data_IF_957785382820
#
_entry.id   IF_957785382820
#
_cell.length_a   1.000
_cell.length_b   1.000
_cell.length_c   1.000
_cell.angle_alpha   90.00
_cell.angle_beta   90.00
_cell.angle_gamma   90.00
#
_symmetry.space_group_name_H-M   'P 1'
#
loop_
_entity.id
_entity.type
_entity.pdbx_description
1 polymer ?
#
# COMPACT_ATOMS: atom_id res chain seq x y z
N UNK A 1 -10.22 -3.06 -1.29
CA UNK A 1 -9.43 -3.80 -2.01
C UNK A 1 -9.81 -4.22 -3.13
N UNK A 2 -11.34 -4.44 -3.76
CA UNK A 2 -11.20 -5.03 -4.60
C UNK A 2 -10.75 -4.32 -6.12
N UNK A 3 -10.38 -2.82 -5.64
CA UNK A 3 -10.50 -2.13 -6.81
C UNK A 3 -8.66 -2.61 -7.23
N UNK A 4 -8.05 -2.84 -6.56
CA UNK A 4 -6.42 -3.10 -6.80
C UNK A 4 -6.44 -4.48 -7.33
N UNK A 5 -7.44 -5.13 -6.50
CA UNK A 5 -7.23 -6.53 -6.82
C UNK A 5 -7.94 -7.00 -8.27
N UNK A 6 -8.64 -6.19 -9.10
CA UNK A 6 -9.32 -6.31 -9.93
C UNK A 6 -8.29 -5.92 -11.18
N UNK A 7 -7.21 -4.85 -11.12
CA UNK A 7 -6.61 -4.48 -11.86
C UNK A 7 -5.05 -4.57 -11.74
N UNK A 8 -4.66 -5.69 -10.61
CA UNK A 8 -3.38 -6.05 -10.46
C UNK A 8 -3.47 -7.37 -10.18
N UNK A 9 -4.26 -8.17 -10.74
CA UNK A 9 -4.46 -9.52 -10.37
C UNK A 9 -3.05 -10.62 -10.03
N UNK A 10 -1.47 -10.25 -10.79
CA UNK A 10 -0.56 -10.57 -10.09
C UNK A 10 -0.18 -10.63 -8.80
N UNK A 11 -0.56 -9.50 -8.11
CA UNK A 11 -0.16 -9.04 -7.02
C UNK A 11 -0.97 -10.41 -5.89
N UNK A 12 0.39 -10.88 -4.75
CA UNK A 12 -0.34 -11.78 -3.94
C UNK A 12 -1.24 -10.44 -2.96
N UNK A 13 -2.49 -10.52 -3.09
CA UNK A 13 -3.47 -9.75 -1.87
C UNK A 13 -4.51 -10.34 -1.61
N UNK A 14 -4.47 -10.15 0.12
CA UNK A 14 -5.01 -10.78 0.36
C UNK A 14 -6.93 -10.71 0.34
N UNK A 15 -7.76 -11.40 0.35
CA UNK A 15 -8.94 -10.95 0.28
C UNK A 15 -9.63 -10.93 1.36
N UNK A 16 -10.27 -9.67 1.77
CA UNK A 16 -10.96 -9.21 2.80
C UNK A 16 -13.05 -9.72 3.11
N UNK A 17 -12.60 -10.76 3.92
CA UNK A 17 -14.28 -11.47 4.06
C UNK A 17 -15.19 -10.69 5.26
N UNK A 18 -14.50 -9.41 5.67
CA UNK A 18 -15.11 -8.78 6.20
C UNK A 18 -14.59 -7.82 7.01
N UNK A 19 -15.37 -6.54 7.88
CA UNK A 19 -14.87 -6.16 8.75
C UNK A 19 -15.43 -5.27 10.01
N UNK A 20 -15.43 -5.60 10.98
CA UNK A 20 -16.17 -5.64 12.38
C UNK A 20 -15.78 -4.30 13.71
N UNK A 21 -16.74 -3.48 13.83
CA UNK A 21 -16.21 -2.52 14.53
C UNK A 21 -16.85 -3.01 16.15
N UNK A 22 -15.95 -3.10 17.29
CA UNK A 22 -16.04 -3.50 18.47
C UNK A 22 -15.47 -2.58 19.24
N UNK A 23 -16.64 -1.78 19.75
CA UNK A 23 -15.97 -0.13 20.44
C UNK A 23 -15.59 0.45 20.21
N UNK A 24 -14.17 0.68 21.05
CA UNK A 24 -13.02 1.45 19.92
C UNK A 24 -12.07 0.78 19.31
N UNK A 25 -12.34 -0.66 18.78
CA UNK A 25 -11.43 -1.19 18.08
C UNK A 25 -12.25 -2.14 17.19
N UNK A 26 -11.40 -1.48 15.43
CA UNK A 26 -11.25 -2.03 14.09
C UNK A 26 -10.68 -3.81 13.77
N UNK A 27 -11.85 -4.43 13.81
CA UNK A 27 -10.84 -5.97 13.12
C UNK A 27 -11.32 -6.03 11.65
N UNK A 28 -10.60 -6.22 10.75
CA UNK A 28 -10.46 -6.95 9.40
C UNK A 28 -10.13 -8.20 9.64
N UNK A 29 -11.03 -8.99 8.82
CA UNK A 29 -11.01 -10.46 8.50
C UNK A 29 -10.92 -10.25 7.24
N UNK A 30 -9.02 -11.30 7.35
CA UNK A 30 -8.63 -11.48 5.90
C UNK A 30 -7.96 -12.57 5.44
N UNK A 31 -7.76 -13.02 4.32
CA UNK A 31 -6.68 -14.23 4.21
C UNK A 31 -5.13 -14.04 4.34
N UNK A 32 -4.72 -15.32 5.25
CA UNK A 32 -3.93 -14.98 5.16
C UNK A 32 -3.03 -15.27 4.03
N UNK A 33 -1.66 -14.95 3.70
CA UNK A 33 -0.86 -15.32 2.44
C UNK A 33 0.36 -15.71 3.09
N UNK A 34 0.55 -16.95 2.66
CA UNK A 34 1.54 -18.20 2.98
C UNK A 34 2.84 -17.27 3.12
N UNK A 35 3.70 -17.70 3.75
CA UNK A 35 5.27 -17.24 3.67
C UNK A 35 5.75 -16.95 5.06
N UNK A 36 7.33 -16.09 5.11
CA UNK A 36 7.75 -15.93 6.31
C UNK A 36 7.64 -14.22 6.12
N UNK A 37 7.46 -13.66 7.36
CA UNK A 37 7.41 -12.16 7.40
C UNK A 37 9.31 -12.13 6.87
N UNK A 38 9.27 -10.59 6.26
CA UNK A 38 10.84 -10.43 5.74
C UNK A 38 11.61 -10.02 6.59
N UNK A 39 10.76 -9.12 7.39
CA UNK A 39 11.80 -8.53 8.62
C UNK A 39 12.27 -9.90 9.50
N UNK A 40 11.60 -11.18 9.52
CA UNK A 40 12.48 -12.32 10.23
C UNK A 40 13.25 -12.78 9.39
N UNK A 41 13.49 -13.06 8.20
CA UNK A 41 14.32 -13.32 7.66
C UNK A 41 15.46 -12.20 7.31
N UNK A 42 14.89 -11.37 6.90
CA UNK A 42 16.02 -9.88 6.24
C UNK A 42 17.52 -10.24 6.21
N UNK A 43 17.61 -10.78 7.85
CA UNK A 43 19.43 -10.63 8.56
C UNK A 43 20.07 -12.14 7.34
N UNK A 44 18.89 -13.08 7.19
CA UNK A 44 20.04 -14.14 6.73
C UNK A 44 20.13 -14.23 5.07
N UNK A 45 19.50 -13.40 4.23
CA UNK A 45 19.67 -13.10 3.19
C UNK A 45 20.91 -12.72 2.54
N UNK A 46 21.20 -13.26 1.42
CA UNK A 46 22.29 -12.66 1.18
C UNK A 46 22.30 -11.68 0.10
N UNK A 47 23.28 -11.24 -0.53
CA UNK A 47 22.75 -9.71 -1.17
C UNK A 47 22.19 -9.80 -2.58
N UNK A 48 22.80 -11.22 -3.22
CA UNK A 48 21.82 -11.66 -4.53
C UNK A 48 20.52 -11.88 -4.12
N UNK A 49 20.13 -12.80 -3.40
CA UNK A 49 18.61 -12.65 -2.55
C UNK A 49 18.30 -11.18 -1.81
N UNK A 50 18.63 -10.08 -1.55
CA UNK A 50 17.97 -9.09 -1.18
C UNK A 50 17.99 -7.80 -2.15
N UNK A 51 18.74 -8.21 -3.64
CA UNK A 51 18.70 -7.36 -5.18
C UNK A 51 17.62 -7.83 -5.68
N UNK A 52 17.18 -9.73 -5.44
CA UNK A 52 16.04 -10.04 -6.32
C UNK A 52 14.63 -9.29 -5.71
N UNK A 53 14.76 -9.10 -4.34
CA UNK A 53 13.60 -9.05 -3.74
C UNK A 53 13.12 -7.64 -3.84
N UNK A 54 14.54 -6.62 -3.66
CA UNK A 54 13.97 -5.30 -3.71
C UNK A 54 13.57 -4.76 -5.40
N UNK A 55 13.94 -5.86 -6.56
CA UNK A 55 13.47 -5.83 -8.05
C UNK A 55 11.85 -5.95 -8.07
N UNK A 56 11.56 -7.47 -7.67
CA UNK A 56 10.49 -7.98 -7.11
C UNK A 56 9.19 -6.67 -6.28
N UNK A 57 9.47 -6.19 -5.40
CA UNK A 57 9.02 -5.36 -4.34
C UNK A 57 9.00 -4.01 -5.59
N UNK A 58 9.78 -3.72 -6.03
CA UNK A 58 9.96 -2.44 -6.96
C UNK A 58 9.01 -2.45 -8.49
N UNK A 59 9.01 -3.49 -8.89
CA UNK A 59 7.70 -3.82 -9.60
C UNK A 59 6.27 -3.73 -9.45
N UNK A 60 6.24 -4.96 -8.14
CA UNK A 60 5.30 -4.70 -7.57
C UNK A 60 4.22 -3.04 -7.35
N UNK A 61 5.61 -2.69 -6.37
CA UNK A 61 4.81 -1.16 -5.99
C UNK A 61 4.59 -0.38 -7.31
N UNK A 62 5.79 -0.67 -8.78
CA UNK A 62 5.43 0.26 -9.48
C UNK A 62 4.03 0.69 -10.50
N UNK A 63 3.64 -0.88 -10.28
CA UNK A 63 2.47 -1.59 -11.09
C UNK A 63 1.28 -1.04 -10.06
N UNK A 64 1.27 -0.77 -8.62
CA UNK A 64 0.07 -0.32 -7.20
C UNK A 64 -0.11 0.96 -8.26
N UNK A 65 0.72 1.92 -8.03
CA UNK A 65 1.20 3.48 -8.34
C UNK A 65 0.65 3.85 -9.64
N UNK A 66 0.95 2.73 -10.84
CA UNK A 66 0.61 3.03 -12.14
C UNK A 66 -1.22 3.13 -12.30
N UNK A 67 -1.86 2.25 -11.13
CA UNK A 67 -3.41 2.38 -11.47
C UNK A 67 -3.98 3.81 -11.49
N UNK A 68 -5.00 3.69 -12.23
CA UNK A 68 -5.93 4.98 -12.30
C UNK A 68 -6.75 5.28 -10.60
N UNK A 69 -7.24 6.10 -9.89
CA UNK A 69 -8.07 6.17 -9.48
C UNK A 69 -8.83 5.63 -9.40
N UNK A 70 -9.81 4.85 -8.40
CA UNK A 70 -10.78 4.57 -8.51
C UNK A 70 -12.55 5.45 -9.27
N UNK A 71 -13.30 5.19 -10.34
CA UNK A 71 -13.93 6.52 -11.40
C UNK A 71 -15.18 6.98 -10.63
N UNK A 72 -15.47 6.16 -9.23
CA UNK A 72 -16.52 6.94 -8.31
C UNK A 72 -15.91 7.75 -7.12
N UNK A 73 -14.63 7.51 -7.36
CA UNK A 73 -13.84 8.81 -6.13
C UNK A 73 -12.95 9.83 -6.88
N UNK A 74 -13.53 10.51 -7.51
CA UNK A 74 -13.13 11.82 -8.32
C UNK A 74 -12.83 12.76 -6.77
N UNK A 75 -13.20 12.14 -5.81
CA UNK A 75 -12.83 12.76 -4.73
C UNK A 75 -12.30 11.96 -3.79
N UNK A 76 -11.90 10.76 -3.65
CA UNK A 76 -11.31 10.35 -2.99
C UNK A 76 -9.51 10.54 -2.79
N UNK A 77 -9.07 11.21 -2.42
CA UNK A 77 -8.52 11.25 -1.84
C UNK A 77 -7.40 10.20 -1.04
N UNK A 78 -6.82 9.50 -1.92
CA UNK A 78 -5.46 8.83 -1.77
C UNK A 78 -4.59 9.42 -1.41
N UNK A 79 -4.43 10.41 -0.65
CA UNK A 79 -3.15 10.98 -0.12
C UNK A 79 -3.16 12.82 -0.25
N UNK A 80 -2.16 13.14 -0.77
CA UNK A 80 -2.19 14.95 -0.55
C UNK A 80 -2.98 15.41 -0.98
N UNK A 81 -3.71 14.99 -1.56
CA UNK A 81 -5.09 16.04 -1.92
C UNK A 81 -5.32 16.80 -3.56
N UNK A 82 -6.11 17.72 -4.01
CA UNK A 82 -6.55 18.33 -4.87
C UNK A 82 -5.72 19.98 -4.52
N UNK A 83 -5.08 20.72 -5.41
CA UNK A 83 -3.84 19.72 -5.59
C UNK A 83 -3.03 18.66 -4.93
N UNK A 84 -2.59 17.83 -5.57
CA UNK A 84 -1.62 16.87 -4.33
C UNK A 84 -0.24 17.80 -3.43
N UNK A 85 -0.14 17.88 -2.82
CA UNK A 85 0.88 18.51 -1.81
C UNK A 85 1.09 17.21 -0.88
N UNK A 86 2.93 17.55 -0.52
CA UNK A 86 3.29 16.79 0.33
C UNK A 86 2.99 17.49 1.46
N UNK A 87 2.72 16.76 2.71
CA UNK A 87 2.07 17.35 3.99
C UNK A 87 3.04 16.62 5.39
N UNK A 88 4.10 17.41 5.84
CA UNK A 88 4.79 17.17 6.76
C UNK A 88 4.24 17.51 8.17
N UNK A 89 3.51 16.28 9.06
CA UNK A 89 2.93 16.44 10.21
C UNK A 89 3.43 16.03 11.36
N UNK A 90 5.00 15.45 11.21
CA UNK A 90 5.75 14.94 12.64
C UNK A 90 6.04 16.29 13.70
N UNK A 91 5.71 17.83 13.40
CA UNK A 91 5.70 19.01 14.62
C UNK A 91 5.23 19.70 14.62
N UNK A 92 5.29 20.25 13.08
CA UNK A 92 4.31 21.01 12.83
C UNK A 92 4.27 20.68 11.40
N UNK A 93 2.48 21.20 10.77
CA UNK A 93 2.36 21.19 9.38
C UNK A 93 2.75 21.69 8.35
N UNK A 94 3.60 21.37 7.84
CA UNK A 94 4.65 21.97 6.46
C UNK A 94 3.60 21.68 4.92
N UNK A 95 3.34 22.23 4.55
CA UNK A 95 2.92 21.61 3.29
C UNK A 95 3.62 22.50 1.69
N UNK A 96 4.16 21.56 1.04
CA UNK A 96 4.95 21.94 -0.22
C UNK A 96 4.08 23.22 -1.12
N UNK A 97 4.72 24.31 -1.37
CA UNK A 97 4.43 24.94 -2.32
C UNK A 97 4.11 24.91 -3.30
N UNK A 98 4.91 23.57 -4.15
CA UNK A 98 4.28 23.61 -4.97
C UNK A 98 3.67 22.12 -5.12
N UNK A 99 2.91 21.75 -6.10
CA UNK A 99 1.94 20.14 -6.64
C UNK A 99 3.27 19.35 -6.84
N UNK A 100 2.92 17.91 -6.48
CA UNK A 100 3.81 16.98 -6.80
C UNK A 100 3.19 16.21 -8.26
#
# INVERSE_FOLDING_TARGET
>A
MNYIKKRAPQLPLPDIHGALQAGRRSFVFMTRIKGEPLDQVWKTLNKTQKESIKEQLGSMFSRIKSLPPPPNESDAMLGGGIPRRCKDARRHIRVAERAI
#
